data_IF_912369146558
#
_entry.id   IF_912369146558
#
_cell.length_a   1.000
_cell.length_b   1.000
_cell.length_c   1.000
_cell.angle_alpha   90.00
_cell.angle_beta   90.00
_cell.angle_gamma   90.00
#
_symmetry.space_group_name_H-M   'P 1'
#
loop_
_entity.id
_entity.type
_entity.pdbx_description
1 polymer ?
#
# COMPACT_ATOMS: atom_id res chain seq x y z
N UNK A 1 20.57 -18.59 6.00
CA UNK A 1 19.53 -19.18 6.68
C UNK A 1 19.43 -18.29 7.53
N UNK A 2 17.60 -19.17 7.23
CA UNK A 2 16.19 -18.30 7.80
C UNK A 2 16.54 -18.96 9.15
N UNK A 3 15.76 -18.52 10.20
CA UNK A 3 15.70 -19.24 11.03
C UNK A 3 14.39 -18.78 11.87
N UNK A 4 13.18 -19.19 11.81
CA UNK A 4 12.13 -18.53 12.77
C UNK A 4 11.75 -19.59 14.30
N UNK A 5 11.35 -18.64 15.35
CA UNK A 5 10.83 -18.92 16.34
C UNK A 5 8.93 -19.17 16.28
N UNK A 6 8.71 -20.99 16.75
CA UNK A 6 7.65 -21.04 16.09
C UNK A 6 7.02 -21.86 17.69
N UNK A 7 5.97 -21.57 18.55
CA UNK A 7 5.87 -22.65 19.86
C UNK A 7 6.90 -23.23 20.57
N UNK A 8 7.76 -21.76 20.76
CA UNK A 8 9.05 -22.36 21.93
C UNK A 8 10.17 -23.36 21.20
N UNK A 9 10.29 -23.48 20.13
CA UNK A 9 11.52 -24.09 19.22
C UNK A 9 11.53 -22.96 17.80
N UNK A 10 12.88 -23.22 17.41
CA UNK A 10 13.45 -22.68 16.06
C UNK A 10 13.71 -23.58 15.10
N UNK A 11 12.68 -22.99 13.90
CA UNK A 11 12.37 -23.97 12.79
C UNK A 11 13.45 -23.44 11.72
N UNK A 12 14.02 -24.52 11.07
CA UNK A 12 15.16 -24.33 9.71
C UNK A 12 14.68 -24.91 8.93
N UNK A 13 15.73 -24.75 7.50
CA UNK A 13 16.20 -25.71 6.47
C UNK A 13 17.69 -26.81 6.99
N UNK A 14 17.88 -27.95 7.00
CA UNK A 14 18.81 -28.50 6.97
C UNK A 14 18.68 -30.13 6.35
N UNK A 15 20.01 -30.36 5.89
CA UNK A 15 19.83 -31.84 5.33
C UNK A 15 20.61 -33.19 5.94
N UNK A 16 20.46 -34.49 5.65
CA UNK A 16 21.00 -35.39 6.24
C UNK A 16 20.99 -36.26 4.78
N UNK A 17 21.93 -37.15 4.78
CA UNK A 17 22.26 -38.35 3.60
C UNK A 17 21.15 -39.16 3.52
N UNK A 18 19.99 -39.21 4.60
CA UNK A 18 19.07 -40.04 4.42
C UNK A 18 17.76 -39.01 4.15
N UNK A 19 17.78 -38.56 4.42
CA UNK A 19 16.31 -36.99 4.30
C UNK A 19 16.39 -36.14 3.53
N UNK A 20 17.47 -35.98 2.46
CA UNK A 20 17.63 -34.29 2.22
C UNK A 20 17.69 -33.10 2.95
N UNK A 21 17.66 -31.95 2.17
CA UNK A 21 16.87 -30.86 2.89
C UNK A 21 15.52 -31.02 2.90
N UNK A 22 15.52 -30.65 4.29
CA UNK A 22 13.76 -30.55 4.90
C UNK A 22 13.50 -29.64 6.03
N UNK A 23 12.61 -29.72 6.74
CA UNK A 23 12.22 -28.75 7.47
C UNK A 23 12.63 -29.25 9.21
N UNK A 24 13.52 -28.97 9.29
CA UNK A 24 13.53 -29.12 10.95
C UNK A 24 13.25 -28.48 12.33
N UNK A 25 13.50 -28.74 13.19
CA UNK A 25 13.58 -28.09 14.85
C UNK A 25 14.04 -28.23 15.78
N UNK A 26 14.69 -27.59 16.66
CA UNK A 26 15.35 -27.85 17.50
C UNK A 26 14.88 -26.48 19.03
N UNK A 27 15.04 -27.33 20.08
CA UNK A 27 14.80 -25.99 21.11
C UNK A 27 16.50 -26.27 22.32
N UNK A 28 17.04 -26.71 21.43
CA UNK A 28 18.69 -26.25 21.93
C UNK A 28 19.00 -27.67 22.97
N UNK A 29 18.29 -29.04 22.92
CA UNK A 29 18.72 -29.81 23.62
C UNK A 29 18.49 -30.78 22.93
N UNK A 30 17.34 -31.03 21.89
CA UNK A 30 16.68 -32.15 20.84
C UNK A 30 16.55 -31.30 19.74
N UNK A 31 17.09 -32.00 18.53
CA UNK A 31 16.89 -31.74 17.21
C UNK A 31 16.22 -32.56 16.15
N UNK A 32 15.64 -32.03 15.24
CA UNK A 32 14.70 -33.59 15.02
C UNK A 32 13.87 -33.13 13.71
N UNK A 33 14.05 -33.58 12.61
CA UNK A 33 12.94 -33.35 11.46
C UNK A 33 11.47 -32.90 12.11
N UNK A 34 10.33 -32.52 11.42
CA UNK A 34 9.15 -31.86 11.21
C UNK A 34 8.75 -32.56 10.41
N UNK A 35 8.67 -32.59 9.26
CA UNK A 35 8.37 -33.54 8.48
C UNK A 35 9.61 -34.03 7.17
N UNK A 36 9.10 -35.73 6.47
CA UNK A 36 10.16 -35.55 5.48
C UNK A 36 9.34 -35.07 4.00
N UNK A 37 9.72 -34.01 3.77
CA UNK A 37 8.36 -33.73 2.88
C UNK A 37 8.03 -34.19 1.19
N UNK A 38 9.53 -34.36 0.97
CA UNK A 38 10.19 -35.13 -0.28
C UNK A 38 10.94 -36.24 0.26
N UNK A 39 10.25 -37.57 0.06
CA UNK A 39 10.28 -38.74 1.14
C UNK A 39 11.97 -39.32 -0.11
N UNK A 40 12.91 -39.50 1.42
CA UNK A 40 13.95 -40.42 1.61
C UNK A 40 15.44 -39.18 0.49
N UNK A 41 16.18 -39.30 -0.23
CA UNK A 41 17.35 -38.74 -0.11
C UNK A 41 17.18 -37.18 -1.43
N UNK A 42 16.06 -37.32 -1.74
CA UNK A 42 15.74 -35.81 -2.23
C UNK A 42 15.37 -34.69 -1.34
N UNK A 43 15.24 -33.59 -2.19
CA UNK A 43 14.94 -32.19 -1.40
C UNK A 43 13.89 -31.27 -1.28
N UNK A 44 13.14 -31.01 -0.16
CA UNK A 44 11.86 -30.25 -0.05
C UNK A 44 12.66 -28.93 -0.33
N UNK A 45 13.67 -28.79 0.36
CA UNK A 45 13.81 -26.98 0.28
C UNK A 45 13.01 -26.05 1.09
N UNK A 46 12.75 -26.16 2.16
CA UNK A 46 11.61 -25.48 2.91
C UNK A 46 12.30 -24.08 3.33
N UNK A 47 11.28 -22.90 2.94
CA UNK A 47 12.05 -21.34 2.72
C UNK A 47 10.61 -20.32 3.30
N UNK A 48 11.09 -19.29 3.58
CA UNK A 48 10.44 -17.96 3.56
C UNK A 48 9.09 -18.30 4.64
N UNK A 49 10.04 -18.85 5.94
CA UNK A 49 9.22 -19.48 7.01
C UNK A 49 8.12 -18.43 8.04
N UNK A 50 6.79 -18.20 7.78
CA UNK A 50 6.05 -17.51 8.76
C UNK A 50 5.05 -18.09 9.88
N UNK A 51 5.32 -17.49 10.83
CA UNK A 51 3.84 -18.22 11.95
C UNK A 51 2.99 -17.34 11.49
N UNK A 52 1.92 -17.98 11.91
CA UNK A 52 0.65 -17.35 11.93
C UNK A 52 -0.27 -18.14 12.36
N UNK A 53 -1.84 -17.67 12.84
CA UNK A 53 -3.23 -18.40 13.42
C UNK A 53 -2.10 -20.21 13.64
N UNK A 54 -1.45 -20.13 14.62
CA UNK A 54 -1.33 -21.32 15.21
C UNK A 54 -0.14 -22.07 13.95
N UNK A 55 0.13 -22.10 13.22
CA UNK A 55 0.89 -22.68 11.96
C UNK A 55 1.90 -22.12 11.55
N UNK A 56 3.13 -22.94 11.06
CA UNK A 56 4.29 -22.12 9.96
C UNK A 56 3.81 -22.45 9.14
N UNK A 57 3.77 -21.28 8.27
CA UNK A 57 3.57 -21.12 7.10
C UNK A 57 5.45 -21.47 5.76
N UNK A 58 5.64 -22.36 5.42
CA UNK A 58 7.09 -21.90 4.05
C UNK A 58 6.78 -22.21 2.92
N UNK A 59 7.34 -22.15 2.12
CA UNK A 59 7.42 -22.58 0.46
C UNK A 59 8.04 -24.41 0.96
N UNK A 60 8.05 -24.90 0.04
CA UNK A 60 8.67 -26.46 0.15
C UNK A 60 8.19 -26.97 -1.30
N UNK A 61 8.74 -28.01 -1.67
CA UNK A 61 8.48 -29.14 -3.13
C UNK A 61 8.56 -30.29 -2.30
N UNK A 62 7.80 -30.86 -2.74
CA UNK A 62 7.38 -32.45 -2.05
C UNK A 62 7.54 -33.21 -3.29
N UNK A 63 8.32 -33.27 -4.66
CA UNK A 63 8.37 -33.93 -6.05
C UNK A 63 6.90 -34.30 -6.29
N UNK A 64 5.88 -34.02 -6.13
CA UNK A 64 4.66 -34.56 -6.99
C UNK A 64 3.86 -33.07 -7.41
N UNK A 65 3.75 -31.70 -6.49
CA UNK A 65 2.94 -30.56 -7.04
C UNK A 65 4.51 -29.66 -7.16
N UNK A 66 5.38 -30.00 -7.21
CA UNK A 66 6.78 -28.55 -7.34
C UNK A 66 6.54 -28.14 -6.01
N UNK A 67 7.30 -26.56 -6.35
CA UNK A 67 7.10 -25.94 -5.02
C UNK A 67 5.94 -25.13 -4.20
N UNK A 68 5.27 -25.56 -3.50
CA UNK A 68 4.12 -24.89 -3.45
C UNK A 68 3.90 -24.30 -1.99
N UNK A 69 2.71 -23.78 -1.37
CA UNK A 69 2.76 -23.27 -0.30
C UNK A 69 2.60 -24.55 1.13
N UNK A 70 3.30 -24.84 1.95
CA UNK A 70 3.02 -25.98 3.06
C UNK A 70 3.23 -25.07 4.41
N UNK A 71 2.25 -25.84 5.47
CA UNK A 71 2.23 -25.16 6.52
C UNK A 71 2.04 -26.45 7.47
N UNK A 72 3.01 -26.88 9.05
CA UNK A 72 2.76 -27.28 9.86
C UNK A 72 2.49 -26.84 11.38
N UNK A 73 1.64 -27.52 11.91
CA UNK A 73 1.09 -27.08 13.20
C UNK A 73 2.21 -27.33 14.42
N UNK A 74 3.43 -27.52 14.09
CA UNK A 74 4.55 -27.89 14.81
C UNK A 74 4.78 -28.66 16.13
N UNK A 75 3.62 -29.75 16.30
CA UNK A 75 3.37 -30.45 16.86
C UNK A 75 4.34 -31.58 16.98
N UNK A 76 4.98 -32.18 18.48
CA UNK A 76 6.02 -33.00 18.32
C UNK A 76 5.50 -34.18 19.32
N UNK A 77 5.80 -35.06 19.15
CA UNK A 77 6.26 -35.95 18.59
C UNK A 77 6.11 -36.22 16.76
N UNK A 78 4.64 -35.85 16.49
CA UNK A 78 4.13 -35.82 15.08
C UNK A 78 3.62 -34.74 14.90
N UNK A 79 4.19 -33.66 13.99
CA UNK A 79 3.35 -32.71 13.40
C UNK A 79 2.86 -33.14 12.46
N UNK A 80 1.15 -32.18 12.01
CA UNK A 80 0.63 -32.27 10.87
C UNK A 80 1.33 -31.59 10.00
N UNK A 81 2.02 -32.04 8.60
CA UNK A 81 2.39 -30.96 7.62
C UNK A 81 1.84 -31.46 6.49
N UNK A 82 1.31 -30.05 6.47
CA UNK A 82 0.07 -30.52 4.70
C UNK A 82 0.24 -29.37 3.82
N UNK A 83 -0.05 -29.45 2.66
CA UNK A 83 0.05 -28.83 1.46
C UNK A 83 -1.17 -27.80 1.84
N UNK A 84 -0.92 -26.62 1.51
CA UNK A 84 -2.32 -25.36 1.74
C UNK A 84 -3.43 -25.30 0.81
N UNK A 85 -2.03 -25.30 -0.33
CA UNK A 85 -3.12 -25.75 -1.70
C UNK A 85 -2.37 -26.02 -2.76
N UNK A 86 -2.28 -26.82 -4.06
CA UNK A 86 -1.86 -26.78 -5.40
C UNK A 86 -2.14 -25.39 -6.07
N UNK A 87 -1.67 -24.39 -6.21
CA UNK A 87 -1.36 -23.12 -6.57
C UNK A 87 -1.44 -23.24 -7.92
N UNK A 88 -0.20 -23.93 -8.74
CA UNK A 88 -0.56 -24.46 -9.70
C UNK A 88 0.21 -25.40 -9.99
N UNK A 89 -0.82 -26.60 -10.33
CA UNK A 89 -1.16 -28.15 -10.22
C UNK A 89 -0.01 -28.38 -11.87
N UNK A 90 0.82 -29.25 -11.01
CA UNK A 90 2.05 -29.83 -11.71
C UNK A 90 3.26 -29.89 -11.53
N UNK A 91 4.30 -30.60 -11.60
CA UNK A 91 5.41 -30.79 -10.61
C UNK A 91 6.41 -29.35 -11.02
N UNK A 92 6.22 -28.15 -11.27
CA UNK A 92 6.69 -26.66 -11.53
C UNK A 92 6.08 -26.25 -10.86
N UNK A 93 4.98 -26.49 -9.70
CA UNK A 93 4.25 -25.34 -8.49
C UNK A 93 4.78 -23.97 -8.61
N UNK A 94 3.74 -23.15 -7.81
CA UNK A 94 3.46 -21.70 -7.76
C UNK A 94 4.41 -21.07 -7.36
N UNK A 95 6.03 -21.54 -6.86
CA UNK A 95 6.73 -20.69 -6.30
C UNK A 95 6.77 -19.78 -5.07
N UNK A 96 5.86 -20.01 -3.63
CA UNK A 96 5.70 -18.87 -2.68
C UNK A 96 6.75 -18.35 -2.48
N UNK A 97 6.63 -16.82 -2.32
CA UNK A 97 7.07 -16.67 -1.33
C UNK A 97 7.49 -14.75 -1.33
N UNK A 98 8.14 -13.80 -0.43
CA UNK A 98 8.16 -12.47 -0.13
C UNK A 98 6.96 -12.72 0.99
N UNK A 99 7.16 -13.51 1.54
CA UNK A 99 5.77 -13.83 2.63
C UNK A 99 5.73 -12.46 3.85
N UNK A 100 4.44 -12.46 4.05
CA UNK A 100 3.85 -11.38 5.35
C UNK A 100 2.72 -11.30 5.69
N UNK A 101 3.01 -11.46 6.92
CA UNK A 101 1.56 -11.57 7.61
C UNK A 101 0.59 -10.17 8.06
N UNK A 102 -0.58 -9.89 7.91
CA UNK A 102 -1.24 -9.02 8.10
C UNK A 102 -2.74 -9.19 8.15
N UNK A 103 -2.65 -9.29 10.06
CA UNK A 103 -4.05 -9.43 10.29
C UNK A 103 -4.01 -10.87 10.50
N UNK A 104 -5.21 -11.70 10.50
CA UNK A 104 -5.51 -13.19 10.24
C UNK A 104 -4.89 -13.67 8.61
N UNK A 105 -4.23 -12.76 7.98
CA UNK A 105 -3.61 -13.48 6.43
C UNK A 105 -2.47 -13.44 5.95
N UNK A 106 -1.77 -14.40 5.34
CA UNK A 106 -0.56 -14.32 5.13
C UNK A 106 -0.69 -13.79 3.95
N UNK A 107 -0.05 -13.07 3.15
CA UNK A 107 -0.04 -12.28 1.96
C UNK A 107 1.36 -12.99 0.95
N UNK A 108 1.72 -13.70 0.18
CA UNK A 108 2.93 -13.77 -0.77
C UNK A 108 2.57 -13.52 -2.17
N UNK A 109 3.81 -13.49 -2.73
CA UNK A 109 4.13 -14.03 -4.41
C UNK A 109 4.17 -15.29 -4.73
N UNK A 110 2.99 -15.53 -5.34
CA UNK A 110 2.98 -17.10 -6.57
C UNK A 110 2.71 -16.54 -7.61
N UNK A 111 2.82 -18.07 -8.31
CA UNK A 111 3.17 -18.00 -9.98
C UNK A 111 1.73 -18.88 -10.46
N UNK A 112 1.04 -18.91 -11.47
CA UNK A 112 0.74 -19.92 -12.20
C UNK A 112 0.17 -19.64 -13.51
N UNK A 113 0.64 -20.73 -14.79
CA UNK A 113 0.88 -20.93 -16.30
C UNK A 113 -0.28 -19.57 -16.68
N UNK A 114 -1.04 -19.36 -16.42
CA UNK A 114 -2.38 -18.32 -16.61
C UNK A 114 -2.65 -16.98 -16.02
N UNK A 115 -1.35 -16.73 -14.85
CA UNK A 115 -0.95 -15.21 -14.44
C UNK A 115 0.07 -14.96 -14.07
N UNK A 116 1.38 -15.56 -14.60
CA UNK A 116 2.40 -15.45 -14.04
C UNK A 116 2.66 -14.65 -12.65
N UNK A 117 3.30 -14.41 -11.77
CA UNK A 117 3.94 -14.51 -10.55
C UNK A 117 3.08 -12.92 -10.07
N UNK A 118 1.88 -13.46 -9.17
CA UNK A 118 1.13 -12.34 -8.59
C UNK A 118 1.35 -12.27 -7.38
N UNK A 119 0.12 -11.46 -6.84
CA UNK A 119 0.00 -11.59 -5.23
C UNK A 119 -1.14 -12.29 -4.92
N UNK A 120 -0.86 -13.10 -3.97
CA UNK A 120 -1.60 -14.13 -3.31
C UNK A 120 -2.28 -13.98 -1.77
N UNK A 121 -3.05 -14.33 -1.27
CA UNK A 121 -2.70 -14.55 0.09
C UNK A 121 -3.60 -15.57 0.52
N UNK A 122 -3.59 -16.20 1.88
CA UNK A 122 -4.43 -17.10 2.97
C UNK A 122 -5.04 -16.63 3.68
N UNK A 123 -6.01 -17.56 4.28
CA UNK A 123 -5.96 -17.22 5.78
C UNK A 123 -5.79 -18.80 6.30
N UNK A 124 -5.39 -19.61 5.75
CA UNK A 124 -4.87 -21.11 6.29
C UNK A 124 -6.25 -22.24 5.79
N UNK A 125 -7.52 -22.00 4.67
CA UNK A 125 -8.38 -22.32 4.39
C UNK A 125 -8.48 -21.89 2.87
N UNK A 126 -8.55 -21.08 2.35
CA UNK A 126 -8.83 -20.28 1.61
C UNK A 126 -7.53 -19.81 1.07
N UNK A 127 -7.09 -19.74 -0.24
CA UNK A 127 -5.87 -18.98 -1.06
C UNK A 127 -6.52 -18.60 -1.80
N UNK A 128 -6.41 -16.99 -2.37
CA UNK A 128 -7.22 -16.25 -3.58
C UNK A 128 -5.99 -15.07 -4.30
N UNK A 129 -5.80 -15.31 -5.17
CA UNK A 129 -5.00 -14.20 -6.13
C UNK A 129 -5.96 -12.62 -5.62
N UNK A 130 -4.96 -11.92 -5.35
CA UNK A 130 -5.63 -10.43 -5.19
C UNK A 130 -6.33 -9.53 -6.19
N UNK A 131 -5.24 -9.73 -6.99
CA UNK A 131 -5.75 -9.29 -8.67
C UNK A 131 -4.60 -9.40 -9.08
N UNK A 132 -4.37 -9.50 -11.22
CA UNK A 132 -3.38 -9.93 -11.92
C UNK A 132 -3.06 -8.52 -12.54
N UNK A 133 -2.37 -8.14 -12.28
CA UNK A 133 -1.63 -7.03 -11.63
C UNK A 133 -1.24 -6.66 -13.19
N UNK A 134 -0.60 -7.66 -13.40
CA UNK A 134 -0.20 -7.40 -15.19
C UNK A 134 -0.81 -8.63 -15.73
N UNK A 135 -1.49 -8.41 -16.59
CA UNK A 135 -2.67 -9.17 -17.16
C UNK A 135 -2.18 -10.78 -18.22
N UNK A 136 -2.59 -11.65 -17.80
CA UNK A 136 -2.51 -12.57 -18.63
C UNK A 136 -1.29 -13.73 -18.14
N UNK A 137 0.08 -13.86 -18.88
CA UNK A 137 1.14 -14.88 -18.57
C UNK A 137 2.07 -14.07 -18.31
N UNK A 138 1.98 -12.63 -18.43
CA UNK A 138 3.23 -12.04 -18.01
C UNK A 138 3.50 -11.73 -16.20
N UNK A 139 4.06 -11.31 -15.74
CA UNK A 139 4.60 -11.59 -14.08
C UNK A 139 4.37 -10.21 -13.45
N UNK A 140 3.65 -9.78 -12.80
CA UNK A 140 3.95 -8.24 -11.76
C UNK A 140 4.74 -8.59 -11.01
N UNK A 141 5.45 -10.07 -11.04
CA UNK A 141 6.46 -10.02 -10.19
C UNK A 141 6.53 -9.20 -8.14
N UNK A 142 5.34 -9.10 -7.52
CA UNK A 142 5.15 -8.69 -6.07
C UNK A 142 6.37 -9.34 -5.31
N UNK A 143 7.32 -8.00 -5.09
CA UNK A 143 8.56 -8.40 -3.61
C UNK A 143 8.18 -7.03 -2.85
N UNK A 144 9.47 -7.50 -1.88
CA UNK A 144 9.60 -6.50 -0.86
C UNK A 144 8.28 -6.48 0.02
N UNK A 145 7.28 -7.45 0.27
CA UNK A 145 6.15 -7.47 0.90
C UNK A 145 6.16 -6.87 2.30
N UNK A 146 5.50 -5.73 2.60
CA UNK A 146 6.00 -4.81 3.82
C UNK A 146 5.12 -4.53 4.60
N UNK A 147 4.65 -5.18 5.81
CA UNK A 147 3.59 -4.78 6.54
C UNK A 147 3.97 -3.14 7.13
N UNK A 148 3.11 -2.52 6.24
CA UNK A 148 2.85 -1.13 7.18
C UNK A 148 1.23 -0.34 7.39
N UNK A 149 1.56 -0.25 8.82
CA UNK A 149 -0.15 -0.40 9.50
C UNK A 149 -1.25 -1.23 9.17
N UNK A 150 -2.38 -0.45 8.16
CA UNK A 150 -3.48 -1.66 7.64
C UNK A 150 -3.16 -2.20 6.79
N UNK A 151 -2.17 -2.04 5.62
CA UNK A 151 -1.59 -2.33 4.87
C UNK A 151 -0.53 -3.26 4.54
N UNK A 152 -0.60 -4.05 3.68
CA UNK A 152 0.80 -4.74 2.64
C UNK A 152 1.40 -4.01 1.93
N UNK A 153 2.74 -3.11 1.83
CA UNK A 153 3.00 -2.42 0.63
C UNK A 153 4.23 -3.11 -0.11
N UNK A 154 4.06 -3.47 -1.46
CA UNK A 154 5.13 -4.03 -2.23
C UNK A 154 5.81 -3.83 -3.45
N UNK A 155 6.82 -3.76 -3.76
CA UNK A 155 7.19 -3.37 -5.53
C UNK A 155 6.32 -4.41 -6.57
N UNK A 156 5.85 -3.65 -7.64
CA UNK A 156 5.33 -4.83 -8.84
C UNK A 156 5.05 -4.04 -9.72
N UNK A 157 5.05 -4.98 -10.83
CA UNK A 157 5.04 -3.99 -12.17
C UNK A 157 3.49 -4.33 -12.94
N UNK A 158 3.52 -3.37 -13.80
CA UNK A 158 1.97 -3.33 -14.76
C UNK A 158 2.66 -2.68 -15.91
N UNK A 159 1.18 -2.97 -16.67
CA UNK A 159 2.03 -3.04 -18.63
C UNK A 159 2.48 -1.38 -18.74
N UNK A 160 1.83 -0.44 -18.15
CA UNK A 160 1.67 0.61 -18.42
C UNK A 160 2.87 1.78 -16.71
N UNK A 161 3.45 0.85 -15.78
CA UNK A 161 4.50 2.08 -15.11
C UNK A 161 5.25 1.44 -14.76
N UNK A 162 5.79 0.04 -15.39
CA UNK A 162 6.99 -0.72 -14.74
C UNK A 162 6.67 -0.88 -13.44
N UNK A 163 8.01 -1.66 -12.62
CA UNK A 163 8.55 -1.76 -11.60
C UNK A 163 8.24 -0.65 -10.54
N UNK A 164 6.86 -0.36 -9.95
CA UNK A 164 6.85 0.31 -8.92
C UNK A 164 6.01 0.19 -7.60
N UNK A 165 5.55 1.57 -6.67
CA UNK A 165 5.25 0.77 -5.14
C UNK A 165 3.49 0.94 -5.45
N UNK A 166 3.18 -0.40 -4.97
CA UNK A 166 2.05 -0.39 -4.65
C UNK A 166 1.56 -1.06 -3.06
N UNK A 167 0.21 -1.01 -3.03
CA UNK A 167 -0.03 -1.79 -2.01
C UNK A 167 -1.36 -2.32 -1.83
N UNK A 168 -1.75 -3.40 -0.69
CA UNK A 168 -3.11 -3.73 -0.46
C UNK A 168 -3.56 -3.74 1.39
N UNK A 169 -4.95 -3.75 0.83
CA UNK A 169 -5.54 -3.74 3.02
C UNK A 169 -6.06 -4.99 2.14
N UNK A 170 -6.16 -6.06 1.80
CA UNK A 170 -6.98 -7.32 1.40
C UNK A 170 -8.08 -6.99 0.91
N UNK A 171 -8.02 -6.79 -0.02
CA UNK A 171 -8.36 -6.45 -1.76
C UNK A 171 -7.89 -5.97 -2.60
N UNK A 172 -8.32 -5.69 -3.61
CA UNK A 172 -7.57 -5.57 -4.86
C UNK A 172 -6.04 -4.67 -4.74
N UNK A 173 -4.95 -5.22 -5.41
CA UNK A 173 -3.47 -4.06 -5.43
C UNK A 173 -4.19 -3.10 -5.99
N UNK A 174 -3.30 -1.95 -5.41
CA UNK A 174 -3.71 -0.39 -5.91
C UNK A 174 -1.99 0.32 -6.44
N UNK A 175 -1.84 0.65 -7.21
CA UNK A 175 -0.34 1.76 -7.63
C UNK A 175 -0.58 2.71 -6.61
N UNK A 176 0.53 2.57 -5.51
CA UNK A 176 0.15 4.09 -4.48
C UNK A 176 1.05 5.19 -5.37
N UNK A 177 2.28 4.90 -5.78
CA UNK A 177 2.81 5.86 -6.88
C UNK A 177 3.45 5.12 -7.88
N UNK A 178 3.58 5.86 -9.04
CA UNK A 178 4.18 5.43 -10.64
C UNK A 178 5.80 6.78 -10.25
N UNK A 179 6.16 5.85 -9.67
CA UNK A 179 7.98 6.89 -9.19
C UNK A 179 8.42 7.52 -10.07
N UNK A 180 8.68 6.88 -11.21
CA UNK A 180 9.35 6.68 -12.95
C UNK A 180 8.51 7.12 -13.58
N UNK A 181 7.71 8.01 -13.98
CA UNK A 181 6.45 8.47 -14.64
C UNK A 181 6.87 7.94 -16.21
N UNK A 182 5.99 6.75 -16.49
CA UNK A 182 6.20 6.12 -17.82
C UNK A 182 6.36 4.98 -17.92
N UNK A 183 6.74 3.55 -19.16
CA UNK A 183 7.20 2.39 -19.07
C UNK A 183 8.34 2.45 -18.17
N UNK A 184 8.94 3.34 -17.46
CA UNK A 184 10.22 2.82 -16.56
C UNK A 184 10.04 2.45 -15.11
N UNK A 185 10.80 1.71 -14.46
CA UNK A 185 10.60 1.21 -13.10
C UNK A 185 11.27 2.10 -12.26
N UNK A 186 10.53 2.73 -11.42
CA UNK A 186 11.44 3.18 -10.15
C UNK A 186 11.57 2.19 -9.26
N UNK A 187 11.60 0.82 -9.05
CA UNK A 187 12.00 0.16 -8.63
C UNK A 187 12.81 -0.36 -7.19
N UNK A 188 11.08 0.40 -6.53
CA UNK A 188 11.28 0.72 -5.07
C UNK A 188 12.00 -0.71 -4.10
N UNK A 189 12.73 -0.81 -3.24
CA UNK A 189 13.21 -2.05 -2.51
C UNK A 189 13.67 -1.34 -1.46
N UNK A 190 14.11 -2.20 -0.36
CA UNK A 190 14.60 -2.29 0.71
C UNK A 190 13.31 -1.77 1.98
N UNK A 191 11.75 -2.56 1.98
CA UNK A 191 10.67 -1.72 2.32
C UNK A 191 11.56 -2.04 3.85
N UNK A 192 10.96 -1.00 4.74
CA UNK A 192 11.52 -0.98 6.07
C UNK A 192 10.12 -0.32 6.86
N UNK A 193 9.45 -0.83 7.99
CA UNK A 193 8.82 -0.05 8.75
C UNK A 193 9.55 0.32 9.93
N UNK A 194 9.73 1.77 10.16
CA UNK A 194 10.04 2.07 11.72
C UNK A 194 8.97 3.20 12.06
N UNK A 195 8.87 3.29 13.39
CA UNK A 195 7.50 4.34 13.86
C UNK A 195 6.51 4.22 13.18
N UNK A 196 6.28 5.52 12.50
CA UNK A 196 4.94 5.66 11.97
C UNK A 196 4.94 5.74 10.83
N UNK A 197 5.86 4.69 10.30
CA UNK A 197 6.97 5.19 8.18
C UNK A 197 7.35 4.09 8.22
N UNK A 198 7.25 3.88 6.65
CA UNK A 198 7.56 2.92 5.85
C UNK A 198 8.83 3.77 5.04
N UNK A 199 9.89 3.21 5.25
CA UNK A 199 10.78 3.66 4.32
C UNK A 199 11.31 2.97 3.33
N UNK A 200 11.85 3.11 2.19
CA UNK A 200 12.61 2.59 1.15
C UNK A 200 13.27 3.65 -0.24
N UNK A 201 14.45 2.65 -0.96
CA UNK A 201 14.72 2.73 -1.66
C UNK A 201 14.44 2.76 -2.94
N UNK A 202 14.35 4.05 -3.83
CA UNK A 202 13.72 4.42 -5.59
C UNK A 202 14.43 5.40 -5.87
N UNK A 203 14.28 5.02 -7.66
CA UNK A 203 15.00 5.55 -7.97
C UNK A 203 13.33 6.77 -8.91
N UNK A 204 13.57 8.44 -9.50
CA UNK A 204 12.91 9.13 -10.01
C UNK A 204 12.87 9.78 -11.70
N UNK A 205 14.49 8.72 -12.00
CA UNK A 205 14.70 8.85 -13.06
C UNK A 205 15.32 10.38 -13.11
N UNK A 206 15.32 11.34 -12.10
CA UNK A 206 16.14 12.96 -11.62
C UNK A 206 16.70 12.95 -10.59
N UNK A 207 16.85 12.75 -9.55
CA UNK A 207 17.55 12.65 -8.24
C UNK A 207 18.71 11.22 -8.51
N UNK A 208 18.12 10.06 -9.33
CA UNK A 208 18.87 8.98 -8.71
C UNK A 208 18.46 8.20 -7.91
N UNK A 209 19.00 6.72 -7.37
CA UNK A 209 18.27 6.50 -6.05
C UNK A 209 18.64 6.95 -4.58
N UNK A 210 17.34 7.70 -4.18
CA UNK A 210 17.09 8.37 -2.98
C UNK A 210 16.73 7.39 -1.84
N UNK A 211 16.38 8.31 -0.62
CA UNK A 211 15.26 7.51 0.44
C UNK A 211 14.07 7.90 0.28
N UNK A 212 13.38 6.79 0.19
CA UNK A 212 11.73 7.49 0.16
C UNK A 212 11.01 7.10 1.38
N UNK A 213 9.96 7.81 1.81
CA UNK A 213 9.53 7.64 3.69
C UNK A 213 7.84 7.78 2.91
N UNK A 214 7.20 6.55 3.09
CA UNK A 214 5.09 6.67 3.79
C UNK A 214 5.51 7.10 5.04
N UNK A 215 3.95 7.47 5.49
CA UNK A 215 3.15 7.66 6.74
C UNK A 215 1.87 7.05 6.37
N UNK A 216 1.17 6.32 7.19
CA UNK A 216 -0.18 5.65 7.31
C UNK A 216 -1.07 7.24 7.03
N UNK A 217 -0.38 8.34 7.50
CA UNK A 217 -1.65 9.72 7.62
C UNK A 217 -1.29 10.84 6.80
N UNK A 218 -0.83 9.96 5.62
CA UNK A 218 -0.69 10.65 4.17
C UNK A 218 -1.90 11.69 3.57
N UNK A 219 -3.28 11.53 4.65
CA UNK A 219 -3.70 12.99 4.27
C UNK A 219 -3.01 14.25 3.29
N UNK A 220 -3.43 14.31 2.70
CA UNK A 220 -3.31 15.60 1.66
C UNK A 220 -2.74 16.20 2.55
N UNK A 221 -1.70 16.97 2.66
CA UNK A 221 -1.11 18.05 3.21
C UNK A 221 -1.25 19.79 2.89
N UNK A 222 -3.04 19.80 3.01
CA UNK A 222 -3.69 21.36 2.38
C UNK A 222 -3.34 22.02 2.93
N UNK A 223 -3.48 23.52 2.94
CA UNK A 223 -3.37 24.57 4.15
C UNK A 223 -3.87 25.38 3.59
N UNK A 224 -5.24 25.88 3.84
CA UNK A 224 -5.86 27.07 3.32
C UNK A 224 -5.02 28.30 4.35
N UNK A 225 -4.63 29.19 3.84
CA UNK A 225 -3.72 30.12 4.45
C UNK A 225 -5.03 31.94 4.57
N UNK A 226 -5.87 32.01 3.95
CA UNK A 226 -6.83 32.93 4.43
C UNK A 226 -7.66 32.90 5.09
N UNK A 227 -7.45 33.92 6.15
CA UNK A 227 -8.76 34.18 7.23
C UNK A 227 -9.57 35.24 6.56
N UNK A 228 -9.42 35.88 5.68
CA UNK A 228 -10.01 37.13 5.11
C UNK A 228 -9.66 36.80 4.06
N UNK A 229 -11.07 37.22 3.11
CA UNK A 229 -10.72 37.07 1.86
C UNK A 229 -11.47 38.80 0.97
N UNK A 230 -11.05 39.41 0.34
CA UNK A 230 -11.74 40.48 -0.46
C UNK A 230 -11.63 40.35 -1.87
N UNK A 231 -13.54 40.87 -2.14
CA UNK A 231 -13.91 40.84 -3.24
C UNK A 231 -13.51 42.03 -3.88
N UNK A 232 -13.13 41.92 -5.19
CA UNK A 232 -13.36 42.97 -6.65
C UNK A 232 -14.72 43.32 -6.75
N UNK A 233 -14.77 44.37 -7.46
CA UNK A 233 -16.19 44.77 -7.97
C UNK A 233 -16.81 43.97 -9.18
N UNK A 234 -15.59 43.04 -9.57
CA UNK A 234 -16.32 42.05 -10.41
C UNK A 234 -16.93 40.98 -9.33
N UNK A 235 -17.13 40.82 -7.90
CA UNK A 235 -17.14 39.60 -7.28
C UNK A 235 -16.27 38.35 -7.57
N UNK A 236 -14.75 38.92 -7.35
CA UNK A 236 -14.38 37.47 -7.55
C UNK A 236 -13.62 38.26 -6.52
N UNK A 237 -12.79 36.73 -5.82
CA UNK A 237 -12.09 36.32 -4.74
C UNK A 237 -10.76 35.36 -4.93
N UNK A 238 -9.69 35.47 -4.57
CA UNK A 238 -8.22 34.40 -4.28
C UNK A 238 -8.31 33.83 -3.02
N UNK A 239 -8.34 32.43 -3.23
CA UNK A 239 -7.74 31.60 -2.04
C UNK A 239 -6.73 31.18 -2.39
N UNK A 240 -5.69 30.94 -1.33
CA UNK A 240 -4.50 30.60 -1.26
C UNK A 240 -4.15 29.10 -0.87
N UNK A 241 -4.55 28.20 -1.27
CA UNK A 241 -3.79 26.79 -0.50
C UNK A 241 -2.29 26.37 -0.83
N UNK A 242 -1.94 26.17 -0.20
CA UNK A 242 -0.63 25.37 0.08
C UNK A 242 -0.27 24.00 0.05
N UNK A 243 0.09 23.30 -0.65
CA UNK A 243 0.37 22.14 -0.91
C UNK A 243 1.86 21.83 0.07
N UNK A 244 1.93 20.75 1.26
CA UNK A 244 3.01 21.10 1.45
C UNK A 244 3.92 19.87 1.39
N UNK A 245 4.71 20.04 1.58
CA UNK A 245 5.66 18.71 0.81
C UNK A 245 5.34 17.52 2.07
N UNK A 246 4.33 16.42 1.80
CA UNK A 246 4.18 15.25 1.85
C UNK A 246 5.61 14.27 0.86
N UNK A 247 6.51 13.36 1.02
CA UNK A 247 7.51 12.98 0.75
C UNK A 247 6.95 12.41 -0.74
N UNK A 248 5.34 11.60 -0.47
CA UNK A 248 4.58 10.96 -1.89
C UNK A 248 3.59 11.29 -2.38
N UNK A 249 3.26 12.97 -2.04
CA UNK A 249 1.72 13.36 -2.39
C UNK A 249 1.43 13.83 -3.89
N UNK A 250 2.89 14.14 -4.57
CA UNK A 250 2.98 14.52 -5.93
C UNK A 250 1.90 16.35 -6.05
N UNK A 251 1.53 16.89 -7.13
CA UNK A 251 0.36 17.60 -6.65
C UNK A 251 -0.91 17.59 -5.86
N UNK A 252 -0.71 18.57 -5.06
CA UNK A 252 -2.63 18.06 -4.58
C UNK A 252 -3.56 18.69 -5.89
N UNK A 253 -3.96 17.84 -5.58
CA UNK A 253 -5.64 18.31 -6.87
C UNK A 253 -6.88 18.35 -5.96
N UNK A 254 -7.78 18.99 -6.23
CA UNK A 254 -8.95 18.37 -6.23
C UNK A 254 -10.27 19.78 -6.30
N UNK A 255 -10.99 19.58 -5.32
CA UNK A 255 -12.32 20.98 -5.39
C UNK A 255 -12.38 21.59 -4.41
N UNK A 256 -12.56 22.82 -4.49
CA UNK A 256 -13.23 24.32 -3.34
C UNK A 256 -14.22 24.42 -3.64
N UNK A 257 -15.19 24.23 -2.45
CA UNK A 257 -16.38 24.97 -2.54
C UNK A 257 -16.78 25.95 -1.26
N UNK A 258 -17.01 27.36 -1.69
CA UNK A 258 -17.30 28.12 -0.90
C UNK A 258 -18.67 28.39 -0.44
N UNK A 259 -19.64 28.18 0.56
CA UNK A 259 -20.67 28.46 0.82
C UNK A 259 -21.11 29.28 1.75
N UNK A 260 -22.31 29.97 1.62
CA UNK A 260 -22.76 30.93 3.04
C UNK A 260 -23.34 30.63 4.01
N UNK A 261 -22.81 30.82 5.39
CA UNK A 261 -23.73 30.70 6.80
C UNK A 261 -24.80 29.89 6.58
N UNK A 262 -25.66 30.23 5.18
CA UNK A 262 -27.05 30.00 5.08
C UNK A 262 -27.00 29.05 4.32
N UNK A 263 -25.86 28.00 4.27
CA UNK A 263 -25.62 26.99 2.97
C UNK A 263 -25.71 27.22 1.85
N UNK A 264 -26.09 28.07 1.03
CA UNK A 264 -25.89 28.66 -0.37
C UNK A 264 -24.57 28.39 -1.10
N UNK A 265 -24.33 28.01 -1.36
CA UNK A 265 -23.09 27.44 -2.72
C UNK A 265 -22.83 29.10 -3.29
N UNK A 266 -21.76 29.60 -2.70
CA UNK A 266 -21.74 30.86 -2.81
C UNK A 266 -20.04 30.57 -4.59
N UNK A 267 -19.25 30.06 -5.03
CA UNK A 267 -18.48 29.72 -5.53
C UNK A 267 -17.73 27.96 -5.35
N UNK A 268 -17.38 28.30 -7.44
CA UNK A 268 -16.34 26.47 -7.16
C UNK A 268 -15.36 26.93 -7.79
N UNK A 269 -14.52 25.81 -7.26
CA UNK A 269 -13.25 26.48 -7.97
C UNK A 269 -12.63 24.61 -7.85
N UNK A 270 -11.51 24.42 -8.90
CA UNK A 270 -10.78 23.37 -8.96
C UNK A 270 -9.51 23.57 -9.18
N UNK A 271 -8.02 22.67 -8.59
CA UNK A 271 -7.11 23.51 -8.17
C UNK A 271 -6.29 22.23 -8.37
N UNK A 272 -4.94 22.36 -8.90
CA UNK A 272 -3.69 21.63 -8.86
C UNK A 272 -2.36 22.27 -8.23
N UNK A 273 -1.74 21.95 -7.48
CA UNK A 273 -0.52 22.85 -6.66
C UNK A 273 0.27 21.76 -6.33
N UNK A 274 1.70 22.13 -7.06
CA UNK A 274 2.78 21.10 -6.58
C UNK A 274 2.90 20.65 -5.76
N UNK A 275 3.87 20.02 -4.74
CA UNK A 275 4.16 19.39 -3.58
C UNK A 275 5.24 21.04 -3.25
N UNK A 276 4.76 20.93 -1.72
CA UNK A 276 5.72 22.45 -1.12
C UNK A 276 5.45 23.92 -2.04
N UNK A 277 4.60 23.91 -2.90
CA UNK A 277 3.90 25.18 -3.56
C UNK A 277 2.60 25.57 -2.36
N UNK A 278 2.33 27.09 -3.10
CA UNK A 278 1.66 27.55 -2.96
C UNK A 278 0.50 27.92 -3.86
N UNK A 279 -0.66 27.35 -4.14
CA UNK A 279 -1.06 27.33 -5.33
C UNK A 279 -2.62 28.94 -5.14
N UNK A 280 -2.98 29.53 -6.12
CA UNK A 280 -4.13 30.30 -5.95
C UNK A 280 -5.01 29.68 -6.70
N UNK A 281 -6.59 30.17 -5.84
CA UNK A 281 -7.66 29.80 -6.47
C UNK A 281 -8.44 31.06 -6.75
N UNK A 282 -8.91 31.64 -7.70
CA UNK A 282 -9.43 32.23 -8.35
C UNK A 282 -10.97 32.17 -8.39
N UNK A 283 -11.68 32.16 -7.48
CA UNK A 283 -13.08 32.12 -7.50
C UNK A 283 -14.25 33.33 -7.81
N UNK A 284 -15.29 33.05 -8.45
CA UNK A 284 -16.21 34.32 -8.43
C UNK A 284 -17.60 33.99 -8.08
N UNK A 285 -18.08 34.88 -7.17
CA UNK A 285 -19.35 34.63 -6.37
C UNK A 285 -20.57 34.52 -7.37
N UNK A 286 -21.13 33.60 -6.99
CA UNK A 286 -22.58 33.71 -7.74
C UNK A 286 -23.47 35.34 -7.09
N UNK A 287 -24.22 35.81 -8.10
CA UNK A 287 -25.04 36.94 -7.99
C UNK A 287 -25.81 36.78 -6.68
N UNK A 288 -26.20 35.21 -6.70
CA UNK A 288 -27.54 34.98 -5.11
C UNK A 288 -26.68 35.09 -4.42
N UNK A 289 -25.74 34.71 -4.14
CA UNK A 289 -24.47 34.82 -3.08
C UNK A 289 -24.20 36.17 -2.76
N UNK A 290 -23.50 36.83 -3.60
CA UNK A 290 -23.61 38.50 -3.49
C UNK A 290 -24.59 38.93 -2.62
N UNK A 291 -26.01 38.58 -3.26
CA UNK A 291 -27.05 39.15 -2.87
C UNK A 291 -27.35 38.50 -1.38
N UNK A 292 -26.98 37.62 -1.13
CA UNK A 292 -27.50 37.30 0.40
C UNK A 292 -26.27 38.15 1.35
N UNK A 293 -25.17 37.70 0.85
CA UNK A 293 -23.65 38.83 1.82
C UNK A 293 -24.07 39.94 1.91
N UNK A 294 -24.78 40.71 1.14
CA UNK A 294 -25.33 42.69 1.46
C UNK A 294 -26.21 42.55 2.20
N UNK A 295 -27.22 41.06 2.31
CA UNK A 295 -28.31 41.24 3.81
C UNK A 295 -27.80 40.39 4.59
N UNK A 296 -26.76 40.04 4.75
CA UNK A 296 -26.58 39.26 6.52
C UNK A 296 -25.51 40.28 7.61
N UNK A 297 -26.53 40.10 9.00
CA UNK A 297 -25.98 40.87 9.96
C UNK A 297 -25.22 40.31 10.43
N UNK A 298 -24.09 41.76 10.57
CA UNK A 298 -23.03 41.52 11.40
C UNK A 298 -21.27 40.87 10.31
N UNK A 299 -20.38 40.76 10.55
CA UNK A 299 -19.63 40.46 9.68
C UNK A 299 -19.80 39.15 9.22
N UNK A 300 -19.56 39.51 7.73
CA UNK A 300 -20.03 38.15 6.56
C UNK A 300 -19.19 37.13 6.28
N UNK A 301 -19.67 36.03 6.18
CA UNK A 301 -18.81 34.94 6.54
C UNK A 301 -19.43 33.56 5.23
N UNK A 302 -17.53 33.30 5.00
CA UNK A 302 -17.76 31.99 4.01
C UNK A 302 -17.63 30.55 4.91
N UNK A 303 -17.98 29.38 4.51
CA UNK A 303 -17.13 28.29 4.42
C UNK A 303 -16.74 27.85 3.67
N UNK A 304 -15.32 27.83 3.88
CA UNK A 304 -14.65 27.08 2.69
C UNK A 304 -14.47 25.15 3.35
N UNK A 305 -14.72 24.46 1.95
CA UNK A 305 -15.17 23.37 2.28
C UNK A 305 -14.00 22.84 1.16
N UNK A 306 -12.25 22.48 1.18
CA UNK A 306 -11.53 22.09 0.02
C UNK A 306 -11.52 20.64 0.35
N UNK A 307 -11.82 19.30 -0.75
CA UNK A 307 -11.46 18.38 -0.71
C UNK A 307 -10.29 18.22 -1.91
N UNK A 308 -8.96 17.55 -1.29
CA UNK A 308 -7.73 17.67 -1.52
C UNK A 308 -7.67 15.88 -1.70
N UNK A 309 -6.70 16.00 -2.85
CA UNK A 309 -6.04 14.17 -3.45
C UNK A 309 -5.10 14.57 -3.74
N UNK A 310 -4.09 13.80 -3.51
CA UNK A 310 -2.66 13.33 -4.20
C UNK A 310 -3.04 12.72 -5.34
N UNK A 311 -1.53 12.26 -5.76
CA UNK A 311 -1.80 11.52 -7.34
C UNK A 311 -1.47 10.06 -6.15
N UNK A 312 -1.03 9.65 -5.19
CA UNK A 312 -1.41 8.28 -4.46
C UNK A 312 -2.61 8.15 -4.25
N UNK A 313 -3.84 8.67 -4.49
CA UNK A 313 -4.81 8.82 -4.17
C UNK A 313 -5.84 8.76 -2.42
N UNK A 314 -4.65 9.98 -1.83
CA UNK A 314 -4.76 9.91 -0.32
C UNK A 314 -5.52 11.53 -0.28
N UNK A 315 -6.43 11.42 0.84
CA UNK A 315 -7.84 12.53 0.35
C UNK A 315 -7.47 13.15 1.55
N UNK A 316 -8.03 14.25 1.62
CA UNK A 316 -8.37 14.82 2.76
C UNK A 316 -9.90 15.95 2.48
N UNK A 317 -10.52 16.27 3.49
CA UNK A 317 -11.45 17.41 3.42
C UNK A 317 -11.03 18.58 4.95
N UNK A 318 -10.77 19.89 4.29
CA UNK A 318 -10.21 20.68 5.08
C UNK A 318 -11.06 21.31 5.11
N UNK A 319 -12.17 22.53 6.02
CA UNK A 319 -12.85 22.92 6.24
C UNK A 319 -12.73 24.17 7.20
N UNK A 320 -12.41 25.53 6.78
CA UNK A 320 -12.46 26.71 7.67
C UNK A 320 -13.74 28.11 7.38
N UNK A 321 -13.80 28.58 8.22
CA UNK A 321 -14.67 29.99 8.47
C UNK A 321 -13.89 30.69 8.00
N UNK A 322 -13.88 31.48 6.65
CA UNK A 322 -13.33 32.78 6.87
C UNK A 322 -14.36 34.03 6.34
N UNK A 323 -14.02 34.96 6.66
CA UNK A 323 -14.43 36.24 7.04
C UNK A 323 -14.05 36.99 5.61
N UNK A 324 -15.07 37.83 4.33
CA UNK A 324 -15.49 38.42 3.66
C UNK A 324 -15.16 40.33 3.50
N UNK A 325 -14.84 40.47 2.48
CA UNK A 325 -14.98 42.16 2.64
C UNK A 325 -14.77 43.08 1.38
N UNK A 326 -15.42 43.71 1.31
CA UNK A 326 -15.27 44.51 -0.24
C UNK A 326 -16.66 45.17 -1.18
N UNK A 327 -16.63 45.34 -2.06
CA UNK A 327 -17.96 45.88 -2.70
C UNK A 327 -18.86 44.78 -2.78
N UNK A 328 -20.25 45.04 -2.16
CA UNK A 328 -21.24 45.05 -1.75
C UNK A 328 -21.18 43.75 -1.21
N UNK A 329 -20.63 43.76 0.40
CA UNK A 329 -20.49 43.33 1.76
C UNK A 329 -20.97 44.12 2.92
N UNK A 330 -21.44 43.87 3.32
CA UNK A 330 -22.00 44.77 4.53
C UNK A 330 -21.46 44.38 5.57
#
# INVERSE_FOLDING_TARGET
QEMVDFNGQLYFAADTAAAGWELWRTNGITTGIVADIDPGADDAYPQNLVAMNGHLYFSANNGATGNELFRTDGANPVANTELVADINPGSWGSDPNYMTQLGSYLYFRAGTEASGNELWRTNGTEVVMLGDIYPGEEDSNPSQLTKFGDAVYFAAEDEGHGFELWKTSGGAPKLVRDILPGDGSGDPYDFTSFGQSLYFSADDGTHGWEIWRITEDSKVHAKLQNRKLKLNRAGQTTLRLRCQVAEISGPCTGNLVLRTNGGLVAARGKFTVNAGETGAITVKLSKRARKALRKASGAPRLKAVVKARDLAGNKRTLTRGLRISGPGVR
#
